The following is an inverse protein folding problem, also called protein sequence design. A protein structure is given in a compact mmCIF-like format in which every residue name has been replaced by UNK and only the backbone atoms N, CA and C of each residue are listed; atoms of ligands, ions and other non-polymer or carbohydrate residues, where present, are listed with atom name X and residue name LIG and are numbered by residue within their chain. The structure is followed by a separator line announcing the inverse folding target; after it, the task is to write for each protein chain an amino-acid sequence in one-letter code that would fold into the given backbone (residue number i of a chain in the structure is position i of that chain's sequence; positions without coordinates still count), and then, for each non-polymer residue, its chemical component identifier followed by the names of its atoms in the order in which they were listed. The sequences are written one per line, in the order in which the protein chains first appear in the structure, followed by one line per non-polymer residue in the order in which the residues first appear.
data_IF_186669708077
#
_entry.id   IF_186669708077
#
_cell.length_a   1.000
_cell.length_b   1.000
_cell.length_c   1.000
_cell.angle_alpha   90.00
_cell.angle_beta   90.00
_cell.angle_gamma   90.00
#
_symmetry.space_group_name_H-M   'P 1'
#
loop_
_entity.id
_entity.type
_entity.pdbx_description
1 polymer ?
#
# COMPACT_ATOMS: atom_id res chain seq x y z
N UNK A 1 21.32 1.58 8.61
CA UNK A 1 19.80 1.87 8.39
C UNK A 1 19.52 0.36 8.37
N UNK A 2 18.21 0.12 9.08
CA UNK A 2 17.42 -1.50 8.74
C UNK A 2 16.65 -1.44 7.84
N UNK A 3 16.27 -2.74 6.57
CA UNK A 3 15.20 -2.95 5.75
C UNK A 3 14.63 -3.94 6.62
N UNK A 4 13.48 -3.50 6.36
CA UNK A 4 12.34 -5.43 6.89
C UNK A 4 11.43 -5.42 5.60
N UNK A 5 11.46 -6.60 4.98
CA UNK A 5 10.46 -6.84 4.05
C UNK A 5 9.63 -7.73 4.61
N UNK A 6 8.35 -7.44 4.35
CA UNK A 6 7.00 -8.18 4.50
C UNK A 6 6.57 -8.26 3.65
N UNK A 7 6.14 -9.92 3.65
CA UNK A 7 5.49 -10.81 2.44
C UNK A 7 3.95 -11.28 2.98
N UNK A 8 2.72 -11.18 2.09
CA UNK A 8 1.68 -11.35 2.29
C UNK A 8 0.59 -11.34 1.58
N UNK A 9 -0.50 -12.16 2.06
CA UNK A 9 -1.85 -12.03 1.46
C UNK A 9 -2.53 -11.22 1.82
N UNK A 10 -3.88 -10.36 0.92
CA UNK A 10 -5.10 -9.60 1.55
C UNK A 10 -5.70 -8.84 0.61
N UNK A 11 -6.09 -8.03 0.48
CA UNK A 11 -7.02 -7.42 -0.06
C UNK A 11 -7.01 -5.99 -0.44
N UNK A 12 -6.92 -5.42 -2.21
CA UNK A 12 -6.94 -4.20 -2.25
C UNK A 12 -8.01 -4.18 -2.29
N UNK A 13 -8.44 -2.88 -2.11
CA UNK A 13 -9.67 -1.93 -2.29
C UNK A 13 -9.43 -0.76 -2.98
N UNK A 14 -10.55 -0.37 -3.44
CA UNK A 14 -10.38 0.93 -4.63
C UNK A 14 -11.31 1.77 -3.83
N UNK A 15 -11.42 3.04 -4.31
CA UNK A 15 -12.38 3.98 -3.63
C UNK A 15 -14.25 3.92 -4.60
N UNK A 16 -14.07 2.88 -5.68
CA UNK A 16 -15.28 2.77 -6.04
C UNK A 16 -15.50 1.09 -5.37
N UNK A 17 -16.00 0.61 -6.27
CA UNK A 17 -16.22 -1.01 -5.99
C UNK A 17 -15.48 -2.47 -6.35
N UNK A 18 -14.21 -1.84 -6.64
CA UNK A 18 -13.53 -2.81 -7.24
C UNK A 18 -12.36 -3.23 -5.35
N UNK A 19 -12.81 -4.74 -5.47
CA UNK A 19 -11.83 -5.38 -4.02
C UNK A 19 -11.55 -6.62 -4.72
N UNK A 20 -10.21 -7.34 -4.70
CA UNK A 20 -9.56 -8.22 -5.03
C UNK A 20 -8.79 -8.49 -4.18
N UNK A 21 -8.30 -10.16 -3.83
CA UNK A 21 -7.14 -10.84 -3.12
C UNK A 21 -6.16 -10.01 -3.73
N UNK A 22 -5.03 -9.76 -3.11
CA UNK A 22 -3.85 -8.79 -3.43
C UNK A 22 -2.47 -10.08 -2.90
N UNK A 23 -1.68 -10.22 -3.46
CA UNK A 23 -0.36 -10.60 -2.86
C UNK A 23 0.78 -9.36 -2.73
N UNK A 24 1.04 -9.48 -1.98
CA UNK A 24 1.86 -8.15 -1.48
C UNK A 24 3.04 -8.55 -1.02
N UNK A 25 4.57 -7.17 -1.20
CA UNK A 25 5.84 -7.11 -0.30
C UNK A 25 6.32 -5.80 -0.41
N UNK A 26 6.30 -5.68 0.90
CA UNK A 26 6.57 -4.44 1.89
C UNK A 26 7.72 -3.67 2.17
N UNK A 27 8.98 -3.36 1.98
CA UNK A 27 9.95 -2.86 2.66
C UNK A 27 9.86 -1.88 3.35
N UNK A 28 9.84 -1.69 4.52
CA UNK A 28 9.70 -1.00 5.50
C UNK A 28 11.30 -0.74 5.57
N UNK A 29 11.71 1.05 5.60
CA UNK A 29 13.41 1.50 5.90
C UNK A 29 13.42 2.18 7.10
N UNK A 30 13.73 1.80 8.21
CA UNK A 30 14.31 2.67 9.26
C UNK A 30 15.23 3.03 9.59
N UNK A 31 15.61 4.46 9.64
CA UNK A 31 16.72 5.20 9.69
C UNK A 31 17.60 4.65 10.68
N UNK A 32 18.82 4.77 11.04
CA UNK A 32 19.34 4.27 12.66
C UNK A 32 19.32 5.46 13.33
N UNK A 33 18.82 5.25 14.84
CA UNK A 33 18.98 6.38 15.74
C UNK A 33 16.84 7.01 15.76
N UNK A 34 16.55 6.67 14.70
CA UNK A 34 14.62 7.38 14.23
C UNK A 34 14.03 6.91 15.39
N UNK A 35 13.24 7.19 15.57
CA UNK A 35 11.62 7.10 15.99
C UNK A 35 10.81 6.52 15.31
N UNK A 36 9.66 5.62 15.62
CA UNK A 36 8.50 5.08 14.92
C UNK A 36 8.17 6.10 13.91
N UNK A 37 8.40 7.09 14.01
CA UNK A 37 7.51 8.20 13.20
C UNK A 37 8.45 8.36 11.78
N UNK A 38 9.57 8.30 11.76
CA UNK A 38 10.77 8.12 10.03
C UNK A 38 10.88 6.85 9.57
N UNK A 39 10.11 5.97 9.65
CA UNK A 39 9.74 4.67 9.18
C UNK A 39 8.77 5.20 7.70
N UNK A 40 9.89 4.87 6.64
CA UNK A 40 8.89 5.12 5.22
C UNK A 40 9.06 3.94 4.58
N UNK A 41 7.65 3.34 3.98
CA UNK A 41 7.17 1.89 3.99
C UNK A 41 6.76 2.47 2.36
N UNK A 42 7.60 1.39 1.19
CA UNK A 42 7.00 1.08 -0.14
C UNK A 42 6.85 -0.30 -0.61
N UNK A 43 6.10 -0.13 -1.65
CA UNK A 43 6.31 -2.32 -2.12
C UNK A 43 5.62 -2.05 -3.72
N UNK A 44 5.24 -3.42 -3.35
CA UNK A 44 4.30 -4.08 -4.92
C UNK A 44 4.16 -4.90 -4.55
N UNK A 45 2.31 -4.24 -5.33
CA UNK A 45 1.41 -5.39 -4.78
C UNK A 45 0.73 -6.16 -6.44
N UNK A 46 0.41 -7.72 -6.28
CA UNK A 46 -0.87 -8.25 -7.39
C UNK A 46 -1.86 -8.13 -6.85
N UNK A 47 -2.69 -8.28 -7.95
CA UNK A 47 -4.27 -8.45 -7.25
C UNK A 47 -4.79 -8.19 -8.78
N UNK A 48 -6.12 -8.41 -9.20
CA UNK A 48 -6.71 -8.82 -10.28
C UNK A 48 -6.75 -7.19 -11.16
N UNK A 49 -6.17 -7.61 -12.66
CA UNK A 49 -5.83 -6.41 -13.55
C UNK A 49 -7.41 -5.33 -13.31
N UNK A 50 -8.16 -5.58 -13.39
CA UNK A 50 -9.27 -4.69 -13.51
C UNK A 50 -9.24 -3.79 -12.15
N UNK A 51 -9.06 -4.60 -11.15
CA UNK A 51 -8.41 -3.14 -9.40
C UNK A 51 -7.77 -2.83 -9.56
N UNK A 52 -6.27 -3.18 -10.33
CA UNK A 52 -4.84 -2.31 -10.48
C UNK A 52 -5.18 -1.53 -11.00
N UNK A 53 -5.79 -1.29 -12.63
CA UNK A 53 -5.85 -0.69 -13.29
C UNK A 53 -7.33 0.79 -12.54
N UNK A 54 -7.78 0.47 -11.67
CA UNK A 54 -9.01 1.49 -11.13
C UNK A 54 -8.14 2.26 -10.34
N UNK A 55 -7.22 1.08 -8.69
CA UNK A 55 -6.32 1.72 -7.83
C UNK A 55 -5.41 2.52 -8.60
N UNK A 56 -4.69 2.44 -9.93
CA UNK A 56 -3.85 3.33 -10.93
C UNK A 56 -4.90 4.38 -11.06
N UNK A 57 -5.74 4.22 -11.47
CA UNK A 57 -6.58 5.64 -12.16
C UNK A 57 -6.84 6.63 -10.64
N UNK A 58 -6.99 6.09 -9.98
CA UNK A 58 -7.51 7.11 -8.55
C UNK A 58 -6.15 7.39 -8.18
N UNK A 59 -4.88 6.67 -8.11
CA UNK A 59 -3.83 7.14 -7.30
C UNK A 59 -3.65 6.62 -6.64
N UNK A 60 -4.50 6.14 -5.65
CA UNK A 60 -4.76 5.68 -4.24
C UNK A 60 -6.00 4.77 -4.06
N UNK A 61 -5.19 4.03 -2.88
CA UNK A 61 -5.96 2.88 -2.87
C UNK A 61 -5.84 2.37 -0.97
N UNK A 62 -6.91 0.94 -0.82
CA UNK A 62 -6.45 0.59 1.01
C UNK A 62 -6.01 -0.93 0.28
N UNK A 63 -5.00 -0.66 0.99
CA UNK A 63 -4.51 -2.54 1.52
C UNK A 63 -4.72 -3.21 2.55
N UNK A 64 -5.81 -4.16 2.72
CA UNK A 64 -6.05 -4.54 3.63
C UNK A 64 -5.28 -5.80 4.09
N UNK A 65 -4.53 -6.35 5.13
CA UNK A 65 -3.00 -6.97 5.56
C UNK A 65 -4.38 -7.93 5.91
N UNK A 66 -3.69 -9.48 5.94
CA UNK A 66 -3.82 -10.68 6.43
C UNK A 66 -4.77 -10.57 7.93
N UNK A 67 -3.95 -9.98 8.90
CA UNK A 67 -3.81 -9.25 10.12
C UNK A 67 -5.59 -8.34 10.13
N UNK A 68 -6.22 -8.10 9.21
CA UNK A 68 -7.05 -7.40 9.02
C UNK A 68 -6.97 -5.84 9.00
N UNK A 69 -5.53 -5.54 9.29
CA UNK A 69 -5.38 -4.06 9.22
C UNK A 69 -4.99 -3.35 7.90
N UNK A 70 -6.09 -2.38 7.99
CA UNK A 70 -6.05 -1.20 6.80
C UNK A 70 -5.26 -0.76 6.68
N UNK A 71 -4.42 -0.39 5.65
CA UNK A 71 -3.57 0.36 5.00
C UNK A 71 -3.52 1.56 3.99
N UNK A 72 -3.89 2.99 4.04
CA UNK A 72 -3.77 3.39 3.14
C UNK A 72 -2.34 3.64 2.02
N UNK A 73 -2.49 3.63 0.71
CA UNK A 73 -1.59 3.45 0.21
C UNK A 73 -1.26 4.38 -1.25
N UNK A 74 -0.72 4.68 -1.69
CA UNK A 74 -0.71 5.76 -2.93
C UNK A 74 0.16 5.07 -3.62
N UNK A 75 -0.78 5.19 -5.35
CA UNK A 75 -0.06 4.16 -6.34
C UNK A 75 1.02 4.93 -6.95
N UNK A 76 1.94 4.72 -7.29
CA UNK A 76 3.59 5.42 -8.01
C UNK A 76 3.31 4.70 -9.22
N UNK A 77 3.03 3.70 -8.91
CA UNK A 77 3.62 3.04 -11.01
C UNK A 77 2.53 1.61 -11.23
N UNK A 78 1.82 1.48 -12.40
CA UNK A 78 1.71 -0.08 -12.81
C UNK A 78 3.00 -0.52 -13.37
N UNK A 79 3.22 -1.70 -12.77
CA UNK A 79 4.27 -2.14 -13.50
C UNK A 79 3.87 -4.31 -14.38
N UNK A 80 5.01 -4.85 -14.77
CA UNK A 80 4.65 -5.88 -14.92
C UNK A 80 4.60 -7.10 -14.01
N UNK A 81 5.68 -6.99 -12.79
CA UNK A 81 5.30 -7.13 -11.47
C UNK A 81 4.41 -6.75 -10.86
N UNK A 82 3.65 -5.58 -10.74
CA UNK A 82 2.50 -5.45 -9.81
C UNK A 82 2.27 -4.08 -9.67
N UNK A 83 1.52 -3.36 -8.71
CA UNK A 83 1.36 -2.15 -8.71
C UNK A 83 2.55 -1.77 -7.49
N UNK A 84 3.43 -0.92 -8.14
CA UNK A 84 3.93 -0.11 -7.04
C UNK A 84 3.39 1.07 -6.18
N UNK A 85 3.95 0.89 -4.97
CA UNK A 85 3.31 2.13 -3.79
C UNK A 85 3.89 2.38 -2.74
N UNK A 86 3.52 3.40 -2.24
CA UNK A 86 4.17 3.96 -1.18
C UNK A 86 3.09 4.20 0.17
N UNK A 87 3.57 3.65 1.29
CA UNK A 87 2.72 3.77 2.62
C UNK A 87 2.61 5.23 2.71
N UNK A 88 1.93 6.07 3.12
CA UNK A 88 2.09 7.95 3.64
C UNK A 88 2.41 7.91 4.87
N UNK A 89 3.35 8.35 5.53
CA UNK A 89 3.84 8.53 6.90
C UNK A 89 3.50 9.46 7.84
N UNK A 90 2.13 9.88 7.12
CA UNK A 90 0.82 10.06 8.10
C UNK A 90 -0.74 9.60 8.07
N UNK A 91 -1.09 9.45 9.04
CA UNK A 91 -2.52 8.64 8.86
C UNK A 91 -3.68 9.47 9.21
N UNK A 92 -3.42 10.74 9.50
CA UNK A 92 -4.11 12.16 9.57
C UNK A 92 -4.69 12.74 7.97
N UNK A 93 -3.33 12.52 7.23
CA UNK A 93 -3.75 12.97 6.11
C UNK A 93 -4.12 11.99 5.24
N UNK A 94 -4.31 10.88 5.67
CA UNK A 94 -5.48 9.59 5.06
C UNK A 94 -6.82 10.01 5.79
N UNK A 95 -7.45 10.97 6.79
CA UNK A 95 -8.47 10.80 7.37
C UNK A 95 -9.91 11.79 6.84
N UNK A 96 -8.97 13.33 5.39
CA UNK A 96 -9.18 13.90 4.24
C UNK A 96 -9.86 12.84 3.12
N UNK A 97 -8.57 11.78 3.35
CA UNK A 97 -9.39 11.09 1.94
C UNK A 97 -11.01 9.85 1.81
N UNK A 98 -11.64 10.32 3.38
CA UNK A 98 -12.60 9.59 3.26
C UNK A 98 -14.17 10.32 3.38
N UNK A 99 -13.98 11.66 3.47
CA UNK A 99 -14.53 13.21 3.77
C UNK A 99 -15.45 13.12 2.26
#
# INVERSE_FOLDING_TARGET
MTATIVKGEGWLRTLGFGSSTARYEITIRRPAGAGSSQATADGVLRAEVATMIEARSAQRAVLVLESGRSVAIVIKDLTPAGLVFAVPADPHRSAGLFS
#
